data_IF_384371022901
#
_entry.id   IF_384371022901
#
_cell.length_a   1.000
_cell.length_b   1.000
_cell.length_c   1.000
_cell.angle_alpha   90.00
_cell.angle_beta   90.00
_cell.angle_gamma   90.00
#
_symmetry.space_group_name_H-M   'P 1'
#
loop_
_entity.id
_entity.type
_entity.pdbx_description
1 polymer ?
#
# COMPACT_ATOMS: atom_id res chain seq x y z
N UNK A 1 18.80 2.31 6.56
CA UNK A 1 18.44 0.86 5.99
C UNK A 1 16.67 0.32 5.87
N UNK A 2 16.46 0.33 7.00
CA UNK A 2 14.92 -0.37 6.95
C UNK A 2 13.50 0.18 5.65
N UNK A 3 13.86 1.75 5.47
CA UNK A 3 12.58 2.16 4.84
C UNK A 3 12.62 1.98 3.64
N UNK A 4 13.92 2.03 3.02
CA UNK A 4 14.41 1.99 1.68
C UNK A 4 14.04 0.23 1.12
N UNK A 5 14.18 -1.01 1.71
CA UNK A 5 13.66 -1.97 1.98
C UNK A 5 12.01 -2.06 1.82
N UNK A 6 11.52 -1.66 3.17
CA UNK A 6 9.94 -1.47 2.81
C UNK A 6 9.12 -0.60 1.58
N UNK A 7 10.10 0.25 1.47
CA UNK A 7 9.34 0.87 -0.53
C UNK A 7 9.38 0.10 -1.88
N UNK A 8 11.20 -1.01 -1.43
CA UNK A 8 11.11 -2.50 -2.35
C UNK A 8 10.08 -2.57 -2.82
N UNK A 9 9.59 -3.33 -1.09
CA UNK A 9 9.03 -4.62 -1.32
C UNK A 9 7.27 -4.20 -1.54
N UNK A 10 7.18 -2.82 -1.51
CA UNK A 10 5.82 -2.25 -1.44
C UNK A 10 6.10 -1.81 -2.77
N UNK A 11 6.83 -1.53 -3.46
CA UNK A 11 6.61 -1.48 -4.82
C UNK A 11 6.68 -2.99 -5.82
N UNK A 12 7.40 -3.89 -5.39
CA UNK A 12 7.21 -5.11 -5.90
C UNK A 12 6.24 -6.00 -5.67
N UNK A 13 5.29 -5.54 -4.78
CA UNK A 13 3.99 -5.76 -4.67
C UNK A 13 2.90 -5.50 -5.71
N UNK A 14 3.04 -4.26 -5.48
CA UNK A 14 1.99 -3.19 -6.47
C UNK A 14 2.26 -3.60 -8.04
N UNK A 15 3.51 -4.07 -8.19
CA UNK A 15 3.72 -4.40 -9.46
C UNK A 15 3.52 -5.60 -10.08
N UNK A 16 3.45 -6.78 -8.82
CA UNK A 16 3.17 -7.87 -9.30
C UNK A 16 1.38 -7.96 -9.34
N UNK A 17 0.85 -6.98 -8.75
CA UNK A 17 -0.99 -6.69 -8.83
C UNK A 17 -1.07 -5.95 -10.27
N UNK A 18 -0.25 -5.25 -10.63
CA UNK A 18 -0.53 -4.91 -12.06
C UNK A 18 -0.20 -5.45 -13.33
N UNK A 19 0.77 -6.60 -13.10
CA UNK A 19 1.14 -7.71 -13.74
C UNK A 19 0.19 -8.72 -13.98
N UNK A 20 -0.29 -8.74 -12.86
CA UNK A 20 -1.62 -10.13 -12.65
C UNK A 20 -2.70 -9.33 -13.73
N UNK A 21 -3.29 -8.19 -12.99
CA UNK A 21 -4.18 -7.33 -14.00
C UNK A 21 -3.72 -7.99 -15.51
N UNK A 22 -2.72 -7.40 -15.85
CA UNK A 22 -2.47 -7.27 -17.07
C UNK A 22 -2.48 -8.62 -17.96
N UNK A 23 -2.18 -9.58 -17.38
CA UNK A 23 -2.09 -11.21 -17.89
C UNK A 23 -3.63 -11.50 -17.77
N UNK A 24 -4.28 -11.58 -16.93
CA UNK A 24 -5.79 -11.35 -16.87
C UNK A 24 -6.79 -10.84 -17.78
N UNK A 25 -6.35 -9.20 -18.25
CA UNK A 25 -7.14 -9.00 -19.10
C UNK A 25 -7.05 -9.59 -20.68
N UNK A 26 -5.08 -10.01 -20.92
CA UNK A 26 -5.16 -10.43 -22.09
C UNK A 26 -5.44 -11.87 -22.39
N UNK A 27 -5.68 -12.66 -21.47
CA UNK A 27 -6.44 -14.18 -20.98
C UNK A 27 -7.93 -13.77 -21.67
N UNK A 28 -8.50 -12.85 -20.71
CA UNK A 28 -9.95 -12.85 -20.90
C UNK A 28 -10.29 -11.66 -22.07
N UNK A 29 -9.33 -11.01 -23.16
CA UNK A 29 -9.85 -10.64 -24.68
C UNK A 29 -10.65 -10.84 -25.46
N UNK A 30 -10.99 -11.76 -25.54
CA UNK A 30 -11.64 -12.23 -27.01
C UNK A 30 -13.05 -12.72 -25.73
N UNK A 31 -13.39 -12.42 -24.68
CA UNK A 31 -14.42 -13.17 -24.00
C UNK A 31 -15.43 -12.06 -24.23
N UNK A 32 -16.50 -12.36 -24.79
CA UNK A 32 -17.67 -11.40 -24.95
C UNK A 32 -17.97 -10.92 -23.21
N UNK A 33 -18.22 -9.76 -23.38
CA UNK A 33 -18.59 -9.41 -22.21
C UNK A 33 -17.73 -9.12 -20.87
N UNK A 34 -16.10 -9.40 -21.39
CA UNK A 34 -15.61 -8.99 -20.77
C UNK A 34 -15.21 -7.68 -20.59
N UNK A 35 -15.14 -6.74 -19.36
CA UNK A 35 -14.20 -5.54 -19.15
C UNK A 35 -12.74 -5.42 -18.58
N UNK A 36 -12.36 -4.86 -18.58
CA UNK A 36 -10.67 -4.95 -18.63
C UNK A 36 -10.73 -4.40 -17.11
N UNK A 37 -9.85 -5.29 -16.42
CA UNK A 37 -9.96 -4.46 -14.95
C UNK A 37 -8.62 -3.34 -14.89
N UNK A 38 -8.88 -2.64 -14.16
CA UNK A 38 -7.38 -1.54 -13.71
C UNK A 38 -6.75 -1.61 -12.75
N UNK A 39 -5.25 -1.47 -12.62
CA UNK A 39 -4.79 -1.31 -11.00
C UNK A 39 -4.86 -0.40 -10.86
N UNK A 40 -5.23 0.41 -9.87
CA UNK A 40 -4.62 2.32 -9.11
C UNK A 40 -4.03 1.71 -7.82
N UNK A 41 -2.36 2.56 -8.32
CA UNK A 41 -1.64 2.51 -7.23
C UNK A 41 -1.94 3.88 -6.84
N UNK A 42 -2.27 4.02 -5.25
CA UNK A 42 -2.11 5.36 -4.12
C UNK A 42 -0.65 4.88 -3.71
N UNK A 43 -0.16 6.27 -2.96
CA UNK A 43 0.99 6.11 -2.72
C UNK A 43 0.88 5.91 -0.73
N UNK A 44 1.70 5.05 -0.47
CA UNK A 44 1.96 4.69 0.99
C UNK A 44 2.38 6.31 1.81
N UNK A 45 1.35 6.54 2.36
CA UNK A 45 1.26 7.59 3.17
C UNK A 45 1.70 7.50 4.69
N UNK A 46 2.84 7.75 5.29
CA UNK A 46 3.73 7.19 6.23
C UNK A 46 3.45 7.74 7.58
N UNK A 47 2.46 6.79 8.18
CA UNK A 47 1.58 6.90 9.56
C UNK A 47 2.33 7.15 10.57
N UNK A 48 3.98 7.00 10.57
CA UNK A 48 4.83 7.29 12.08
C UNK A 48 4.26 8.77 12.51
N UNK A 49 3.96 9.53 12.05
CA UNK A 49 3.33 10.62 12.70
C UNK A 49 2.07 10.69 13.93
N UNK A 50 1.01 9.81 13.29
CA UNK A 50 0.18 9.29 14.26
C UNK A 50 0.38 8.59 15.56
N UNK A 51 1.56 7.19 15.09
CA UNK A 51 1.67 6.56 16.49
C UNK A 51 2.56 7.44 17.51
N UNK A 52 3.42 8.46 16.77
CA UNK A 52 4.14 9.00 17.66
C UNK A 52 3.48 9.91 18.54
N UNK A 53 2.42 10.66 18.46
CA UNK A 53 1.71 11.38 19.23
C UNK A 53 0.52 10.51 19.94
N UNK A 54 0.21 9.20 19.45
CA UNK A 54 -0.56 8.70 20.80
C UNK A 54 -0.07 8.47 22.04
N UNK A 55 1.67 8.47 21.46
CA UNK A 55 2.95 7.61 22.89
C UNK A 55 2.69 8.93 23.70
N UNK A 56 3.42 10.30 22.85
CA UNK A 56 3.72 11.32 23.92
C UNK A 56 2.27 11.96 24.71
N UNK A 57 1.38 11.56 24.14
CA UNK A 57 -0.15 12.11 25.29
C UNK A 57 -0.15 11.12 26.32
N UNK A 58 0.18 9.70 26.04
CA UNK A 58 0.14 8.84 27.31
C UNK A 58 1.07 9.16 28.32
N UNK A 59 1.90 9.56 28.09
CA UNK A 59 3.07 10.05 28.81
C UNK A 59 3.13 11.46 29.35
N UNK A 60 2.87 12.50 28.84
CA UNK A 60 2.55 14.04 29.41
C UNK A 60 0.86 13.16 30.47
N UNK A 61 0.73 12.57 30.29
CA UNK A 61 -0.79 12.27 31.24
C UNK A 61 -0.32 11.29 32.93
N UNK A 62 1.11 10.65 32.24
CA UNK A 62 1.55 10.01 33.30
C UNK A 62 2.42 10.67 34.39
N UNK A 63 3.13 12.06 34.16
CA UNK A 63 3.69 13.01 35.04
C UNK A 63 2.95 13.46 35.25
N UNK A 64 1.76 14.02 35.44
CA UNK A 64 0.98 14.93 36.04
C UNK A 64 -0.01 14.52 36.94
N UNK A 65 0.36 13.30 37.94
CA UNK A 65 -0.20 12.54 39.01
C UNK A 65 0.88 12.39 39.63
#
# INVERSE_FOLDING_TARGET
>A
MSSLINNAMSGLNAAQAALNTASNNISSYNVAGYTRQTTIMAQANSNVGRWRLGWQWRLRFWCAA
#
